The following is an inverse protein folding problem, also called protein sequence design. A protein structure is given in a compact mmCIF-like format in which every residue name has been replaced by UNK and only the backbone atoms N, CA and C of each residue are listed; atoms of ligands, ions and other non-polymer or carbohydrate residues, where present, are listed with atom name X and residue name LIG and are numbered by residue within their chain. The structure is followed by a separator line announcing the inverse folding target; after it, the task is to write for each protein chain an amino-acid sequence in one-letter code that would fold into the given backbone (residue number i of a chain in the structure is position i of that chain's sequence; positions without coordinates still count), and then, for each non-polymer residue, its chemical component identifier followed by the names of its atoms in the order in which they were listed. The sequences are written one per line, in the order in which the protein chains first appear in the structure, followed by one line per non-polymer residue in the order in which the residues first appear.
data_IF_725977689145
#
_entry.id   IF_725977689145
#
_cell.length_a   1.000
_cell.length_b   1.000
_cell.length_c   1.000
_cell.angle_alpha   90.00
_cell.angle_beta   90.00
_cell.angle_gamma   90.00
#
_symmetry.space_group_name_H-M   'P 1'
#
loop_
_entity.id
_entity.type
_entity.pdbx_description
1 polymer ?
#
# COMPACT_ATOMS: atom_id res chain seq x y z
N UNK A 1 -26.79 0.96 12.89
CA UNK A 1 -27.63 2.14 13.06
C UNK A 1 -27.66 3.40 12.02
N UNK A 2 -28.35 3.92 11.37
CA UNK A 2 -28.08 4.99 10.40
C UNK A 2 -27.56 6.51 11.18
N UNK A 3 -26.85 7.01 11.10
CA UNK A 3 -26.70 8.24 11.99
C UNK A 3 -25.72 9.46 10.92
N UNK A 4 -25.39 10.66 11.09
CA UNK A 4 -24.82 11.89 10.44
C UNK A 4 -23.51 11.75 11.59
N UNK A 5 -21.97 11.41 10.44
CA UNK A 5 -21.02 11.49 11.65
C UNK A 5 -20.41 12.76 10.52
N UNK A 6 -19.49 13.35 11.87
CA UNK A 6 -18.62 14.76 11.15
C UNK A 6 -17.84 13.86 10.42
N UNK A 7 -17.37 14.28 9.27
CA UNK A 7 -16.29 13.79 8.14
C UNK A 7 -15.22 13.86 9.03
N UNK A 8 -14.44 14.42 9.62
CA UNK A 8 -13.26 14.38 10.59
C UNK A 8 -13.13 13.47 11.53
N UNK A 9 -14.22 13.03 11.87
CA UNK A 9 -14.18 11.93 13.05
C UNK A 9 -13.90 10.13 11.99
N UNK A 10 -14.22 10.41 10.90
CA UNK A 10 -14.00 9.08 9.84
C UNK A 10 -12.72 8.84 9.46
N UNK A 11 -12.06 7.57 10.09
CA UNK A 11 -10.66 6.92 9.88
C UNK A 11 -10.90 5.95 8.66
N UNK A 12 -9.65 6.19 7.32
CA UNK A 12 -9.72 5.73 6.21
C UNK A 12 -8.15 5.00 6.35
N UNK A 13 -7.58 5.28 7.28
CA UNK A 13 -6.10 4.66 7.46
C UNK A 13 -6.37 3.30 8.22
N UNK A 14 -7.01 2.44 8.93
CA UNK A 14 -7.61 1.18 9.04
C UNK A 14 -7.07 0.03 8.39
N UNK A 15 -6.66 0.13 7.08
CA UNK A 15 -6.20 -1.13 6.03
C UNK A 15 -7.89 -1.29 5.97
N UNK A 16 -8.87 -0.83 5.75
CA UNK A 16 -10.02 -1.49 5.43
C UNK A 16 -10.38 -1.18 3.72
N UNK A 17 -9.64 -0.57 3.14
CA UNK A 17 -9.70 -0.46 1.21
C UNK A 17 -9.46 -1.34 0.35
N UNK A 18 -10.22 -2.35 0.54
CA UNK A 18 -10.38 -3.30 -0.24
C UNK A 18 -10.12 -3.37 -2.05
N UNK A 19 -10.19 -2.01 -2.84
CA UNK A 19 -9.81 -1.73 -3.88
C UNK A 19 -8.44 -1.07 -3.58
N UNK A 20 -7.74 -1.47 -4.76
CA UNK A 20 -6.05 -1.29 -4.64
C UNK A 20 -6.14 0.52 -5.15
N UNK A 21 -6.84 1.01 -5.91
CA UNK A 21 -6.83 1.87 -6.26
C UNK A 21 -8.04 2.58 -6.23
N UNK A 22 -8.66 4.47 -5.95
CA UNK A 22 -9.72 4.88 -5.84
C UNK A 22 -10.00 5.06 -7.61
N UNK A 23 -11.37 5.15 -7.83
CA UNK A 23 -11.42 5.78 -8.91
C UNK A 23 -11.95 6.94 -9.11
N UNK A 24 -11.45 7.94 -9.44
CA UNK A 24 -11.29 9.28 -9.49
C UNK A 24 -12.57 10.05 -10.31
N UNK A 25 -12.98 9.10 -11.42
CA UNK A 25 -13.90 9.68 -12.01
C UNK A 25 -15.14 9.17 -11.78
N UNK A 26 -15.03 8.06 -11.06
CA UNK A 26 -16.20 7.83 -10.29
C UNK A 26 -16.60 8.48 -8.63
N UNK A 27 -15.64 9.11 -8.31
CA UNK A 27 -15.66 10.22 -7.19
C UNK A 27 -16.73 11.26 -7.63
N UNK A 28 -16.00 12.01 -8.99
CA UNK A 28 -16.32 13.15 -10.06
C UNK A 28 -17.91 12.74 -10.10
N UNK A 29 -17.95 11.67 -10.55
CA UNK A 29 -19.67 11.76 -10.60
C UNK A 29 -20.61 11.93 -9.69
N UNK A 30 -20.35 10.83 -8.56
CA UNK A 30 -20.64 11.01 -7.58
C UNK A 30 -20.85 12.69 -6.76
N UNK A 31 -19.55 13.68 -6.59
CA UNK A 31 -19.47 14.76 -6.45
C UNK A 31 -20.50 15.53 -7.01
N UNK A 32 -20.80 15.84 -8.30
CA UNK A 32 -21.74 16.42 -9.11
C UNK A 32 -23.15 15.96 -8.21
N UNK A 33 -23.31 14.51 -8.56
CA UNK A 33 -24.84 14.52 -7.92
C UNK A 33 -24.90 14.73 -6.78
N UNK A 34 -23.64 15.08 -5.53
CA UNK A 34 -24.36 15.54 -4.56
C UNK A 34 -24.49 17.09 -4.32
N UNK A 35 -24.31 17.79 -5.24
CA UNK A 35 -24.11 19.11 -6.19
C UNK A 35 -25.45 19.79 -6.51
N UNK A 36 -25.73 18.93 -6.97
CA UNK A 36 -27.08 18.43 -7.60
C UNK A 36 -28.57 18.46 -6.48
N UNK A 37 -27.77 18.07 -5.65
CA UNK A 37 -28.83 17.95 -4.00
C UNK A 37 -29.64 16.57 -4.06
N UNK A 38 -28.87 15.46 -4.77
CA UNK A 38 -29.49 14.22 -4.75
C UNK A 38 -28.51 13.48 -3.73
N UNK A 39 -29.35 12.78 -2.98
CA UNK A 39 -29.15 11.82 -1.37
C UNK A 39 -28.13 10.42 -1.98
N UNK A 40 -27.14 10.43 -1.50
CA UNK A 40 -26.66 9.33 -1.60
C UNK A 40 -26.74 8.43 -0.96
N UNK A 41 -26.39 7.08 -0.89
CA UNK A 41 -26.81 6.08 0.02
C UNK A 41 -25.96 6.04 1.30
N UNK A 42 -26.13 5.57 2.36
CA UNK A 42 -25.13 5.76 3.50
C UNK A 42 -23.58 5.20 3.45
N UNK A 43 -22.64 5.29 4.19
CA UNK A 43 -21.55 4.76 4.24
C UNK A 43 -21.81 3.95 4.87
N UNK A 44 -20.79 2.54 4.61
CA UNK A 44 -20.77 1.74 5.94
C UNK A 44 -19.69 1.76 7.01
N UNK A 45 -19.67 1.61 8.58
CA UNK A 45 -18.71 2.39 9.22
C UNK A 45 -18.88 1.71 10.20
N UNK A 46 -17.34 1.23 10.93
CA UNK A 46 -17.58 0.52 12.50
C UNK A 46 -16.82 1.52 13.29
N UNK A 47 -17.37 1.69 14.82
CA UNK A 47 -17.16 2.13 15.61
C UNK A 47 -16.39 1.01 16.84
N UNK A 48 -15.03 1.33 17.12
CA UNK A 48 -13.89 0.61 17.69
C UNK A 48 -13.94 0.87 19.26
N UNK A 49 -15.21 2.38 19.15
CA UNK A 49 -14.80 2.83 20.62
C UNK A 49 -13.96 4.40 20.68
N UNK A 50 -13.00 4.61 19.42
CA UNK A 50 -12.63 5.86 19.59
C UNK A 50 -12.48 6.56 18.26
N UNK A 51 -13.07 5.93 17.05
CA UNK A 51 -13.01 6.34 15.71
C UNK A 51 -13.80 5.35 14.94
N UNK A 52 -14.92 6.14 14.07
CA UNK A 52 -15.65 5.49 12.79
C UNK A 52 -14.47 5.11 11.33
N UNK A 53 -14.50 3.99 11.70
CA UNK A 53 -13.79 3.09 10.54
C UNK A 53 -14.55 2.97 9.54
N UNK A 54 -14.28 3.55 8.23
CA UNK A 54 -15.03 3.10 6.98
C UNK A 54 -15.13 1.67 6.52
N UNK A 55 -15.81 0.91 6.60
CA UNK A 55 -15.66 -0.22 5.61
C UNK A 55 -16.22 -0.35 4.46
N UNK A 56 -17.26 0.32 3.66
CA UNK A 56 -17.72 0.54 2.43
C UNK A 56 -17.80 2.19 2.24
N UNK A 57 -18.28 2.12 0.95
CA UNK A 57 -18.17 3.30 0.18
C UNK A 57 -17.19 4.53 0.52
N UNK A 58 -16.02 4.21 -0.04
CA UNK A 58 -15.16 5.34 0.39
C UNK A 58 -15.45 6.17 -1.11
N UNK A 59 -15.54 5.75 -2.18
CA UNK A 59 -15.70 6.79 -3.28
C UNK A 59 -16.61 7.78 -2.90
N UNK A 60 -18.12 7.41 -2.36
CA UNK A 60 -18.80 8.26 -1.75
C UNK A 60 -18.14 9.56 -0.45
N UNK A 61 -17.86 8.69 0.36
CA UNK A 61 -16.49 9.47 1.66
C UNK A 61 -15.65 10.68 0.98
N UNK A 62 -15.17 10.10 -0.50
CA UNK A 62 -14.50 10.85 -1.19
C UNK A 62 -14.89 11.96 -1.69
N UNK A 63 -15.98 11.76 -2.54
CA UNK A 63 -17.03 12.47 -2.81
C UNK A 63 -17.51 13.49 -1.93
N UNK A 64 -18.29 13.44 -0.69
CA UNK A 64 -18.72 14.21 -0.03
C UNK A 64 -17.43 15.05 0.44
N UNK A 65 -16.18 14.91 0.16
CA UNK A 65 -14.90 15.18 1.09
C UNK A 65 -14.45 16.38 0.50
N UNK A 66 -14.76 15.97 -1.10
CA UNK A 66 -15.03 17.11 -2.50
C UNK A 66 -14.84 18.07 -2.48
N UNK A 67 -16.91 17.63 -2.12
CA UNK A 67 -17.46 19.31 -2.01
C UNK A 67 -17.86 19.81 -1.08
N UNK A 68 -16.73 19.65 0.15
CA UNK A 68 -16.23 20.08 1.83
C UNK A 68 -17.41 20.02 2.62
N UNK A 69 -18.53 18.64 2.08
CA UNK A 69 -19.50 18.57 3.44
C UNK A 69 -19.01 18.49 4.51
N UNK A 70 -19.48 18.75 5.91
CA UNK A 70 -19.18 18.57 7.14
C UNK A 70 -19.52 17.45 7.72
N UNK A 71 -20.87 16.67 7.76
CA UNK A 71 -21.44 15.35 7.84
C UNK A 71 -21.46 14.54 6.72
N UNK A 72 -21.41 13.05 6.88
CA UNK A 72 -21.91 12.32 5.93
C UNK A 72 -23.05 11.12 6.64
N UNK A 73 -24.16 10.86 5.97
CA UNK A 73 -24.79 9.81 6.35
C UNK A 73 -24.06 8.14 6.66
N UNK A 74 -24.29 7.82 7.55
CA UNK A 74 -23.08 6.31 7.81
C UNK A 74 -24.49 5.57 8.84
N UNK A 75 -24.23 4.31 8.13
CA UNK A 75 -24.92 3.01 9.37
C UNK A 75 -23.34 2.32 9.97
N UNK A 76 -23.99 2.67 11.09
CA UNK A 76 -22.64 2.04 12.01
C UNK A 76 -22.95 1.00 12.52
N UNK A 77 -21.82 -0.09 12.32
CA UNK A 77 -21.99 -1.34 13.52
C UNK A 77 -20.83 -0.86 14.59
N UNK A 78 -21.13 -1.37 16.02
CA UNK A 78 -19.95 -1.68 16.99
C UNK A 78 -19.16 -2.62 16.47
N UNK A 79 -17.95 -2.78 16.63
CA UNK A 79 -16.81 -3.54 16.31
C UNK A 79 -15.14 -3.14 16.45
N UNK A 80 -14.51 -4.08 16.89
CA UNK A 80 -12.78 -3.88 16.31
C UNK A 80 -12.24 -3.40 14.95
N UNK A 81 -11.30 -2.95 15.29
CA UNK A 81 -10.53 -2.86 13.39
C UNK A 81 -10.46 -3.85 12.91
N UNK A 82 -10.14 -5.21 13.43
CA UNK A 82 -10.03 -6.54 12.94
C UNK A 82 -11.36 -7.06 12.48
N UNK A 83 -12.35 -6.24 12.82
CA UNK A 83 -13.91 -6.90 12.33
C UNK A 83 -14.38 -5.95 11.20
N UNK A 84 -13.59 -4.82 11.45
CA UNK A 84 -13.97 -3.52 10.43
C UNK A 84 -13.41 -3.81 9.24
N UNK A 85 -12.18 -4.66 9.23
CA UNK A 85 -11.19 -5.66 8.37
C UNK A 85 -11.93 -6.69 7.60
N UNK A 86 -12.17 -7.43 8.53
CA UNK A 86 -13.01 -8.49 8.00
C UNK A 86 -14.44 -8.40 7.59
N UNK A 87 -15.04 -7.45 8.08
CA UNK A 87 -16.26 -7.19 6.91
C UNK A 87 -16.29 -6.11 5.68
N UNK A 88 -14.83 -5.28 5.34
CA UNK A 88 -14.68 -4.95 4.76
C UNK A 88 -13.92 -5.75 3.08
N UNK A 89 -13.30 -7.16 3.77
CA UNK A 89 -12.86 -8.00 2.76
C UNK A 89 -14.16 -8.88 2.06
N UNK A 90 -15.30 -8.67 2.83
CA UNK A 90 -16.44 -8.90 2.45
C UNK A 90 -17.35 -8.55 1.11
N UNK A 91 -16.63 -7.45 1.07
CA UNK A 91 -17.55 -6.04 0.34
C UNK A 91 -17.77 -6.85 -1.40
N UNK A 92 -19.04 -6.67 -1.49
CA UNK A 92 -19.83 -7.37 -2.68
C UNK A 92 -20.25 -6.48 -3.90
N UNK A 93 -20.28 -7.09 -5.39
CA UNK A 93 -20.55 -6.63 -6.69
C UNK A 93 -21.71 -6.65 -6.56
N UNK A 94 -22.62 -6.20 -5.84
CA UNK A 94 -24.00 -5.74 -5.89
C UNK A 94 -24.44 -4.33 -6.19
N UNK A 95 -23.77 -3.19 -5.56
CA UNK A 95 -23.75 -2.08 -5.21
C UNK A 95 -22.89 -1.34 -5.89
N UNK A 96 -21.87 -1.48 -7.14
CA UNK A 96 -20.78 -0.88 -7.39
C UNK A 96 -19.90 -1.36 -8.87
N UNK A 97 -18.60 -0.54 -8.62
CA UNK A 97 -17.77 -1.35 -9.42
C UNK A 97 -17.40 -2.66 -9.63
N UNK A 98 -17.09 -3.56 -10.30
CA UNK A 98 -16.66 -4.67 -10.30
C UNK A 98 -14.94 -4.55 -9.98
N UNK A 99 -15.37 -5.67 -8.98
CA UNK A 99 -14.33 -6.12 -8.33
C UNK A 99 -12.55 -6.35 -9.29
N UNK A 100 -11.42 -5.77 -9.52
CA UNK A 100 -10.54 -6.30 -10.38
C UNK A 100 -10.14 -7.69 -9.42
N UNK A 101 -9.08 -8.54 -10.42
CA UNK A 101 -8.35 -9.43 -9.88
C UNK A 101 -7.45 -8.82 -8.50
N UNK A 102 -7.20 -7.94 -9.11
CA UNK A 102 -6.18 -7.09 -7.60
C UNK A 102 -6.50 -6.51 -6.50
N UNK A 103 -8.02 -6.04 -6.77
CA UNK A 103 -8.70 -6.09 -5.62
C UNK A 103 -9.21 -7.26 -5.07
N UNK A 104 -9.33 -8.49 -5.57
CA UNK A 104 -9.73 -9.93 -5.08
C UNK A 104 -8.47 -9.91 -4.31
N UNK A 105 -7.49 -10.20 -4.86
CA UNK A 105 -6.17 -10.09 -4.19
C UNK A 105 -6.46 -9.60 -2.81
N UNK A 106 -6.52 -8.08 -3.08
CA UNK A 106 -6.23 -7.53 -1.67
C UNK A 106 -7.36 -7.74 -0.48
N UNK A 107 -8.76 -7.49 -0.95
CA UNK A 107 -9.45 -8.69 -0.18
C UNK A 107 -9.53 -9.86 0.45
N UNK A 108 -8.78 -11.19 -0.25
CA UNK A 108 -8.11 -11.88 0.47
C UNK A 108 -6.92 -11.93 1.42
N UNK A 109 -6.19 -10.82 0.99
CA UNK A 109 -4.98 -10.83 2.21
C UNK A 109 -5.32 -9.67 3.33
N UNK A 110 -6.01 -8.93 3.14
CA UNK A 110 -6.50 -8.28 3.98
C UNK A 110 -7.26 -9.37 5.22
N UNK A 111 -8.79 -9.87 4.75
CA UNK A 111 -8.85 -11.32 5.48
C UNK A 111 -7.84 -12.58 6.48
N UNK A 112 -6.69 -12.43 5.58
CA UNK A 112 -5.47 -13.52 5.58
C UNK A 112 -4.50 -12.70 7.13
N UNK A 113 -4.80 -11.71 7.21
CA UNK A 113 -4.23 -10.72 8.58
C UNK A 113 -5.46 -10.61 9.00
N UNK A 114 -6.23 -10.59 9.75
CA UNK A 114 -7.47 -10.82 10.34
C UNK A 114 -7.70 -12.25 11.11
N UNK A 115 -8.26 -13.04 10.28
CA UNK A 115 -8.33 -14.00 10.55
C UNK A 115 -7.59 -16.00 9.59
N UNK A 116 -6.37 -14.85 10.14
CA UNK A 116 -5.39 -16.42 9.09
C UNK A 116 -5.81 -17.99 9.77
N UNK A 117 -5.92 -18.03 10.93
CA UNK A 117 -6.25 -19.29 11.48
C UNK A 117 -7.49 -20.07 10.71
N UNK A 118 -8.53 -19.23 10.39
CA UNK A 118 -9.70 -19.74 9.67
C UNK A 118 -9.17 -21.01 8.28
N UNK A 119 -9.64 -21.72 7.31
CA UNK A 119 -9.31 -22.60 6.52
C UNK A 119 -10.16 -21.68 5.39
N UNK A 120 -9.06 -22.24 3.67
CA UNK A 120 -9.60 -21.47 3.15
C UNK A 120 -10.63 -21.15 2.15
N UNK A 121 -11.34 -22.09 2.22
CA UNK A 121 -13.29 -22.41 1.95
C UNK A 121 -13.54 -21.43 2.65
N UNK A 122 -13.61 -21.05 4.04
CA UNK A 122 -14.16 -20.18 5.16
C UNK A 122 -13.82 -18.73 4.86
N UNK A 123 -13.00 -18.42 4.56
CA UNK A 123 -12.27 -17.16 3.79
C UNK A 123 -12.74 -16.85 2.20
N UNK A 124 -12.16 -17.98 1.37
CA UNK A 124 -13.08 -17.59 0.19
C UNK A 124 -14.26 -17.28 -0.32
N UNK A 125 -15.47 -18.71 0.30
CA UNK A 125 -16.80 -17.66 0.96
C UNK A 125 -17.24 -16.36 1.49
N UNK A 126 -16.49 -16.23 2.60
CA UNK A 126 -16.61 -14.50 2.73
C UNK A 126 -15.85 -13.63 2.30
N UNK A 127 -14.55 -13.52 1.18
CA UNK A 127 -14.43 -12.67 0.04
C UNK A 127 -14.95 -13.15 -1.30
N UNK A 128 -15.96 -13.95 -1.28
CA UNK A 128 -16.59 -14.17 -2.43
C UNK A 128 -15.21 -14.71 -3.90
N UNK A 129 -14.40 -15.13 -3.68
CA UNK A 129 -13.65 -16.23 -4.38
C UNK A 129 -13.14 -17.14 -4.44
N UNK A 130 -12.79 -17.76 -5.02
CA UNK A 130 -11.58 -19.31 -5.10
C UNK A 130 -11.23 -19.50 -3.84
N UNK A 131 -11.21 -21.08 -3.79
CA UNK A 131 -10.38 -20.99 -2.39
C UNK A 131 -8.67 -21.44 -3.07
N UNK A 132 -8.69 -21.47 -3.97
CA UNK A 132 -7.34 -21.59 -5.11
C UNK A 132 -6.93 -20.46 -4.79
N UNK A 133 -7.62 -19.06 -4.86
CA UNK A 133 -6.76 -17.84 -4.78
C UNK A 133 -6.44 -17.55 -3.68
N UNK A 134 -7.52 -18.10 -2.39
CA UNK A 134 -6.65 -18.09 -0.99
C UNK A 134 -5.85 -18.93 -0.18
N UNK A 135 -5.40 -20.05 -1.17
CA UNK A 135 -4.22 -20.42 -0.51
C UNK A 135 -3.14 -20.05 -1.34
N UNK A 136 -2.93 -19.92 -2.70
CA UNK A 136 -1.71 -19.21 -3.67
C UNK A 136 -1.51 -17.38 -2.60
N UNK A 137 -2.40 -16.69 -2.08
CA UNK A 137 -2.18 -15.73 -1.43
C UNK A 137 -1.36 -15.90 -0.17
N UNK A 138 -1.96 -16.95 0.65
CA UNK A 138 -1.83 -17.54 1.69
C UNK A 138 -0.08 -17.94 1.94
N UNK A 139 0.40 -18.92 1.07
CA UNK A 139 1.45 -18.99 0.75
C UNK A 139 2.55 -18.13 0.03
N UNK A 140 1.91 -17.00 -0.77
CA UNK A 140 2.78 -15.87 -0.74
C UNK A 140 3.54 -15.16 0.57
N UNK A 141 2.02 -14.81 1.73
CA UNK A 141 2.53 -13.89 2.54
C UNK A 141 3.58 -14.98 3.35
N UNK A 142 3.50 -16.28 3.63
CA UNK A 142 4.05 -17.09 4.64
C UNK A 142 5.55 -17.08 3.49
N UNK A 143 5.87 -17.28 2.36
CA UNK A 143 6.89 -16.96 2.13
C UNK A 143 7.74 -15.67 2.19
N UNK A 144 6.86 -14.56 2.48
CA UNK A 144 7.05 -13.19 2.60
C UNK A 144 7.90 -13.47 3.79
N UNK A 145 6.96 -13.99 4.90
CA UNK A 145 7.71 -13.98 6.42
C UNK A 145 8.61 -14.83 6.34
N UNK A 146 8.47 -15.81 5.95
CA UNK A 146 10.00 -16.58 5.73
C UNK A 146 11.04 -16.33 4.94
N UNK A 147 11.42 -15.18 4.10
CA UNK A 147 12.63 -14.06 3.52
C UNK A 147 13.04 -13.73 4.88
N UNK A 148 12.14 -12.78 5.67
CA UNK A 148 12.63 -12.26 6.85
C UNK A 148 13.21 -12.92 7.95
N UNK A 149 12.97 -14.55 8.01
CA UNK A 149 13.05 -15.08 9.22
C UNK A 149 14.45 -16.51 9.11
N UNK A 150 15.67 -16.39 9.12
CA UNK A 150 16.69 -17.47 9.18
C UNK A 150 15.83 -18.53 10.04
N UNK A 151 14.98 -19.57 9.22
CA UNK A 151 15.18 -20.67 9.71
C UNK A 151 14.65 -21.38 11.28
N UNK A 152 13.13 -21.22 11.43
CA UNK A 152 12.57 -22.26 12.81
C UNK A 152 11.20 -22.76 11.11
N UNK A 153 11.24 -24.09 11.55
CA UNK A 153 10.36 -25.31 10.82
C UNK A 153 8.98 -24.90 11.80
N UNK A 154 7.92 -24.18 11.77
CA UNK A 154 6.86 -23.43 12.15
C UNK A 154 6.01 -25.35 12.28
N UNK A 155 6.01 -25.43 13.56
CA UNK A 155 4.92 -26.89 13.41
C UNK A 155 3.32 -26.54 12.98
N UNK A 156 3.05 -27.71 12.67
CA UNK A 156 1.81 -27.87 11.66
C UNK A 156 0.59 -26.80 12.47
N UNK A 157 -0.04 -26.50 11.69
CA UNK A 157 -0.79 -25.20 12.17
C UNK A 157 -2.03 -26.18 11.97
N UNK A 158 -2.94 -25.98 13.08
CA UNK A 158 -4.37 -26.17 13.42
C UNK A 158 -4.85 -25.11 12.36
N UNK A 159 -6.11 -25.84 11.72
CA UNK A 159 -7.14 -24.35 11.10
C UNK A 159 -8.01 -25.40 11.83
N UNK A 160 -9.15 -24.29 12.01
CA UNK A 160 -10.72 -24.18 12.33
C UNK A 160 -11.43 -23.86 11.00
N UNK A 161 -12.65 -24.72 10.94
CA UNK A 161 -13.64 -25.05 10.19
C UNK A 161 -14.74 -23.77 10.46
N UNK A 162 -15.37 -23.24 9.54
CA UNK A 162 -16.75 -22.61 10.06
C UNK A 162 -17.82 -23.04 10.93
N UNK A 163 -17.75 -24.79 10.56
CA UNK A 163 -18.09 -25.60 11.83
C UNK A 163 -17.76 -25.46 13.46
N UNK A 164 -16.20 -25.01 13.54
CA UNK A 164 -15.78 -24.88 14.62
C UNK A 164 -14.86 -26.31 14.76
N UNK A 165 -14.70 -26.75 13.94
CA UNK A 165 -14.31 -28.68 13.94
C UNK A 165 -12.58 -28.40 13.02
N UNK A 166 -11.73 -28.20 14.37
CA UNK A 166 -9.90 -28.41 13.72
C UNK A 166 -9.63 -29.38 13.12
N UNK A 167 -9.20 -28.81 11.92
CA UNK A 167 -8.35 -30.13 10.84
C UNK A 167 -7.12 -29.91 10.78
N UNK A 168 -6.53 -30.96 10.66
CA UNK A 168 -4.89 -31.27 10.16
C UNK A 168 -4.37 -30.82 8.57
N UNK A 169 -4.03 -29.91 8.42
CA UNK A 169 -3.60 -30.39 6.70
C UNK A 169 -2.73 -31.55 6.52
N UNK A 170 -2.55 -31.94 5.80
CA UNK A 170 -1.49 -32.51 5.23
C UNK A 170 -0.68 -31.65 3.83
N UNK A 171 0.34 -31.20 4.75
CA UNK A 171 1.31 -31.26 3.52
C UNK A 171 1.91 -31.82 2.30
N UNK A 172 1.79 -31.57 1.57
CA UNK A 172 1.99 -32.07 0.10
C UNK A 172 3.52 -31.57 0.32
N UNK A 173 4.05 -32.56 0.65
CA UNK A 173 6.11 -32.52 0.04
C UNK A 173 5.94 -31.89 -1.54
N UNK A 174 6.45 -30.45 -0.96
CA UNK A 174 7.38 -30.29 -2.53
C UNK A 174 7.63 -30.80 -3.57
N UNK A 175 6.90 -31.42 -4.57
CA UNK A 175 7.36 -31.56 -5.88
C UNK A 175 8.41 -30.95 -6.24
N UNK A 176 9.62 -31.18 -6.70
CA UNK A 176 10.64 -30.60 -7.18
C UNK A 176 10.22 -29.82 -8.51
N UNK A 177 10.40 -28.49 -8.31
CA UNK A 177 9.89 -27.44 -9.30
C UNK A 177 10.48 -28.34 -11.06
N UNK A 178 9.85 -28.17 -11.74
CA UNK A 178 10.03 -28.82 -13.14
C UNK A 178 11.05 -27.81 -13.91
N UNK A 179 11.97 -28.60 -15.11
CA UNK A 179 13.46 -27.41 -15.00
C UNK A 179 12.20 -26.10 -15.70
N UNK A 180 12.52 -24.98 -14.81
CA UNK A 180 11.95 -23.76 -15.40
C UNK A 180 12.48 -23.60 -16.69
N UNK A 181 11.83 -23.57 -18.25
CA UNK A 181 12.34 -22.72 -19.64
C UNK A 181 12.35 -21.33 -19.70
N UNK A 182 13.76 -21.43 -19.47
CA UNK A 182 14.52 -19.98 -18.96
C UNK A 182 13.67 -18.95 -20.88
N UNK A 183 12.99 -18.10 -19.99
CA UNK A 183 12.27 -16.97 -20.82
C UNK A 183 13.54 -16.13 -20.94
N UNK A 184 13.98 -15.59 -22.37
CA UNK A 184 15.35 -15.33 -22.84
C UNK A 184 15.23 -13.30 -21.84
N UNK A 185 16.53 -13.88 -21.00
CA UNK A 185 17.04 -12.30 -20.21
C UNK A 185 16.87 -11.55 -20.86
N UNK A 186 16.10 -10.64 -20.64
CA UNK A 186 16.54 -9.34 -21.16
C UNK A 186 17.56 -8.90 -20.11
N UNK A 187 18.62 -8.53 -20.93
CA UNK A 187 20.03 -7.81 -20.46
C UNK A 187 19.61 -6.59 -19.91
N UNK A 188 19.04 -6.64 -18.94
CA UNK A 188 19.08 -4.86 -18.28
C UNK A 188 19.93 -5.16 -17.12
N UNK A 189 20.97 -5.02 -17.20
CA UNK A 189 22.16 -4.97 -15.61
C UNK A 189 21.39 -4.30 -14.15
N UNK A 190 20.10 -5.02 -13.70
CA UNK A 190 19.71 -4.50 -12.63
C UNK A 190 21.29 -4.07 -11.77
N UNK A 191 20.92 -2.99 -11.07
CA UNK A 191 21.78 -2.36 -9.71
C UNK A 191 22.19 -3.58 -9.04
N UNK A 192 22.95 -4.65 -8.83
CA UNK A 192 23.01 -5.62 -7.51
C UNK A 192 22.39 -4.71 -6.49
N UNK A 193 21.92 -5.46 -5.74
CA UNK A 193 21.16 -5.05 -4.87
C UNK A 193 22.39 -5.07 -3.45
N UNK A 194 23.31 -3.83 -2.91
CA UNK A 194 24.50 -3.85 -2.22
C UNK A 194 24.12 -4.48 -1.37
N UNK A 195 25.48 -5.97 -1.68
CA UNK A 195 25.62 -6.91 -0.78
C UNK A 195 26.39 -5.68 0.24
N UNK A 196 25.42 -6.05 1.72
CA UNK A 196 26.00 -5.24 2.92
C UNK A 196 27.41 -6.38 3.25
N UNK A 197 28.58 -5.12 2.75
CA UNK A 197 29.78 -5.87 3.63
C UNK A 197 29.73 -5.24 4.79
N UNK A 198 29.43 -6.47 6.21
CA UNK A 198 29.71 -5.87 7.74
C UNK A 198 31.31 -5.47 7.69
N UNK A 199 31.53 -3.79 7.24
CA UNK A 199 32.31 -2.84 7.20
C UNK A 199 32.09 -1.98 8.52
N UNK A 200 33.40 -1.41 9.40
CA UNK A 200 33.20 -0.68 10.31
C UNK A 200 32.13 0.55 10.01
N UNK A 201 31.30 0.65 11.33
CA UNK A 201 30.09 1.59 10.53
C UNK A 201 30.40 3.16 10.30
N UNK A 202 30.06 3.34 9.65
CA UNK A 202 30.27 4.44 8.57
C UNK A 202 29.34 5.92 9.41
N UNK A 203 30.21 6.46 10.47
CA UNK A 203 29.45 7.93 11.10
C UNK A 203 28.25 8.38 9.84
N UNK A 204 27.32 8.81 9.62
CA UNK A 204 26.69 9.20 8.65
C UNK A 204 25.86 10.38 9.88
N UNK A 205 25.62 12.03 9.36
CA UNK A 205 24.76 12.82 9.83
C UNK A 205 23.83 12.83 9.02
N UNK A 206 22.65 12.97 9.57
CA UNK A 206 21.27 13.16 8.68
C UNK A 206 21.60 15.08 8.32
N UNK A 207 20.28 15.57 7.32
CA UNK A 207 20.36 16.95 7.24
C UNK A 207 20.52 17.85 7.78
N UNK A 208 19.86 17.33 9.07
CA UNK A 208 20.02 18.40 10.32
C UNK A 208 21.05 18.87 11.14
N UNK A 209 22.18 17.91 10.92
CA UNK A 209 23.24 17.43 11.42
C UNK A 209 23.13 16.65 12.77
N UNK A 210 22.22 15.73 13.03
CA UNK A 210 22.40 14.46 13.59
C UNK A 210 22.87 13.44 13.27
N UNK A 211 23.51 12.97 14.51
CA UNK A 211 24.56 11.40 14.67
C UNK A 211 23.29 10.50 14.30
N UNK A 212 23.90 9.70 12.82
CA UNK A 212 22.54 8.40 12.79
C UNK A 212 23.27 7.49 13.02
N UNK A 213 22.15 6.52 14.31
CA UNK A 213 22.69 5.48 15.22
C UNK A 213 23.30 4.72 13.82
N UNK A 214 23.90 3.63 13.82
CA UNK A 214 24.96 2.98 13.16
C UNK A 214 23.95 1.23 12.38
N UNK A 215 22.91 1.08 13.38
CA UNK A 215 21.83 0.36 13.17
C UNK A 215 21.23 0.82 11.75
N UNK A 216 20.57 2.08 11.60
CA UNK A 216 19.93 2.78 10.56
C UNK A 216 20.60 2.98 9.56
N UNK A 217 22.08 3.06 8.92
CA UNK A 217 22.99 3.41 8.11
C UNK A 217 22.52 2.53 6.90
N UNK A 218 21.85 1.59 7.14
CA UNK A 218 21.48 0.53 6.13
C UNK A 218 20.30 1.44 5.08
N UNK A 219 19.37 2.07 5.62
CA UNK A 219 18.06 2.94 5.81
C UNK A 219 18.84 3.99 4.95
N UNK A 220 19.54 4.66 5.65
CA UNK A 220 20.42 6.69 5.19
C UNK A 220 20.66 5.73 3.79
N UNK A 221 21.84 4.78 3.97
CA UNK A 221 22.83 4.62 2.89
C UNK A 221 21.99 3.76 1.27
N UNK A 222 21.31 3.72 1.72
CA UNK A 222 20.01 3.25 0.32
C UNK A 222 19.59 4.49 -0.61
N UNK A 223 19.53 5.72 -0.15
CA UNK A 223 19.40 6.46 -0.80
C UNK A 223 19.93 6.88 -2.22
N UNK A 224 20.74 6.06 -2.21
CA UNK A 224 22.12 6.17 -3.41
C UNK A 224 21.33 5.71 -4.79
N UNK A 225 21.01 4.14 -4.50
CA UNK A 225 20.05 3.15 -4.62
C UNK A 225 18.84 3.90 -5.32
N UNK A 226 18.41 4.49 -4.65
CA UNK A 226 16.97 5.76 -5.50
C UNK A 226 17.68 6.67 -6.01
N UNK A 227 18.62 7.06 -5.62
CA UNK A 227 19.26 8.22 -6.66
C UNK A 227 19.22 8.03 -8.13
N UNK A 228 19.91 6.64 -8.35
CA UNK A 228 20.10 6.14 -9.61
C UNK A 228 18.64 5.36 -10.00
N UNK A 229 17.81 5.06 -9.24
CA UNK A 229 16.23 5.40 -10.14
C UNK A 229 16.27 6.67 -10.64
N UNK A 230 15.84 7.59 -9.58
CA UNK A 230 15.73 8.89 -10.28
C UNK A 230 16.62 9.52 -11.60
N UNK A 231 17.65 8.97 -11.47
CA UNK A 231 18.62 9.34 -12.62
C UNK A 231 17.75 8.51 -13.87
N UNK A 232 17.48 7.74 -13.87
CA UNK A 232 17.17 6.69 -14.99
C UNK A 232 15.43 7.13 -15.03
N UNK A 233 15.13 8.04 -14.46
CA UNK A 233 13.70 8.52 -14.95
C UNK A 233 14.14 9.59 -15.49
N UNK A 234 15.27 10.53 -15.25
CA UNK A 234 15.47 11.88 -15.66
C UNK A 234 15.81 11.23 -16.99
N UNK A 235 16.85 10.46 -17.66
CA UNK A 235 17.35 10.00 -18.88
C UNK A 235 16.08 10.00 -19.38
N UNK A 236 15.18 8.86 -19.05
CA UNK A 236 13.72 8.92 -20.02
C UNK A 236 12.99 10.17 -20.38
N UNK A 237 12.89 10.93 -19.28
CA UNK A 237 12.48 12.47 -19.56
C UNK A 237 13.08 13.20 -20.90
N UNK A 238 14.38 12.91 -20.19
CA UNK A 238 15.13 13.96 -21.19
C UNK A 238 15.14 13.76 -22.72
N UNK A 239 15.40 12.28 -23.05
CA UNK A 239 15.01 11.42 -24.12
C UNK A 239 14.06 11.89 -25.36
N UNK A 240 12.83 11.89 -24.29
CA UNK A 240 11.43 12.36 -24.78
C UNK A 240 11.95 13.35 -24.92
N UNK A 241 11.82 14.43 -24.14
CA UNK A 241 12.14 15.73 -24.40
C UNK A 241 12.52 16.37 -25.56
N UNK A 242 14.19 15.89 -25.68
CA UNK A 242 14.81 15.99 -26.74
C UNK A 242 14.22 15.68 -28.13
N UNK A 243 13.86 14.19 -28.28
CA UNK A 243 13.28 13.76 -29.61
C UNK A 243 11.93 14.30 -30.10
N UNK A 244 11.42 15.61 -29.00
CA UNK A 244 10.07 16.35 -29.24
C UNK A 244 10.34 17.62 -29.50
N UNK A 245 11.57 18.38 -29.22
CA UNK A 245 12.45 19.33 -29.34
C UNK A 245 13.59 19.68 -30.98
N UNK A 246 13.88 18.15 -31.13
CA UNK A 246 14.55 18.24 -32.40
C UNK A 246 13.63 18.68 -33.94
N UNK A 247 14.63 18.62 -34.37
CA UNK A 247 13.98 19.09 -35.96
C UNK A 247 13.86 17.36 -36.05
N UNK A 248 12.73 17.49 -37.14
CA UNK A 248 12.06 15.97 -37.58
C UNK A 248 12.37 14.93 -38.29
N UNK A 249 13.60 15.14 -38.70
CA UNK A 249 14.57 14.63 -39.65
C UNK A 249 15.90 13.87 -38.96
N UNK A 250 15.94 14.20 -37.46
CA UNK A 250 17.17 13.81 -36.67
C UNK A 250 16.17 13.35 -34.99
N UNK A 251 14.82 13.49 -35.09
CA UNK A 251 14.65 13.18 -33.64
C UNK A 251 13.42 11.88 -34.06
N UNK A 252 14.05 10.80 -33.08
CA UNK A 252 13.50 9.48 -32.82
C UNK A 252 11.87 9.65 -33.01
N UNK A 253 11.84 9.07 -34.38
CA UNK A 253 9.66 9.18 -34.58
C UNK A 253 9.08 8.68 -33.62
N UNK A 254 9.44 7.23 -32.79
CA UNK A 254 8.66 6.27 -31.73
C UNK A 254 8.29 7.55 -30.99
N UNK A 255 9.38 7.93 -30.25
CA UNK A 255 9.79 9.25 -28.86
C UNK A 255 9.05 10.25 -29.22
N UNK A 256 8.94 10.80 -30.27
CA UNK A 256 8.15 11.85 -30.21
C UNK A 256 6.60 11.84 -30.56
N UNK A 257 5.94 10.66 -30.72
CA UNK A 257 4.86 10.31 -30.47
C UNK A 257 4.21 9.72 -29.15
N UNK A 258 5.44 9.73 -28.21
CA UNK A 258 4.49 9.74 -26.99
C UNK A 258 4.43 11.28 -26.47
N UNK A 259 2.32 11.12 -25.63
CA UNK A 259 1.73 12.16 -25.32
C UNK A 259 2.33 13.09 -24.37
N UNK A 260 2.15 13.90 -24.27
CA UNK A 260 3.25 15.29 -23.40
C UNK A 260 2.66 15.03 -21.99
N UNK A 261 1.32 14.54 -21.74
CA UNK A 261 0.77 13.74 -20.40
C UNK A 261 2.15 12.94 -19.88
N UNK A 262 2.88 11.90 -20.30
CA UNK A 262 4.06 11.10 -20.41
C UNK A 262 4.78 12.36 -19.40
N UNK A 263 5.24 13.08 -19.66
CA UNK A 263 6.63 14.06 -19.03
C UNK A 263 5.78 14.53 -17.24
N UNK A 264 4.55 15.07 -17.88
CA UNK A 264 3.85 15.10 -16.04
C UNK A 264 4.43 13.69 -15.26
N UNK A 265 3.82 13.21 -15.85
CA UNK A 265 3.14 11.77 -14.85
C UNK A 265 4.89 11.33 -14.43
N UNK A 266 6.00 11.38 -15.16
CA UNK A 266 7.85 11.02 -14.89
C UNK A 266 7.77 11.83 -13.92
N UNK A 267 7.43 13.74 -13.70
CA UNK A 267 7.91 14.68 -12.93
C UNK A 267 7.24 14.35 -11.62
N UNK A 268 6.26 13.82 -12.16
CA UNK A 268 5.12 13.95 -10.35
C UNK A 268 5.98 12.34 -9.74
N UNK A 269 6.35 10.95 -10.45
CA UNK A 269 7.12 9.82 -9.84
C UNK A 269 8.65 9.99 -9.15
N UNK A 270 9.27 11.30 -9.91
CA UNK A 270 10.00 11.40 -9.73
C UNK A 270 9.96 12.44 -7.99
N UNK A 271 9.12 13.21 -8.12
CA UNK A 271 8.89 14.20 -6.87
C UNK A 271 8.60 13.51 -5.74
N UNK A 272 7.61 12.41 -6.12
CA UNK A 272 7.14 11.56 -4.94
C UNK A 272 7.97 10.52 -4.52
N UNK A 273 9.19 9.70 -5.24
CA UNK A 273 10.13 9.43 -5.01
C UNK A 273 11.00 9.82 -4.07
N UNK A 274 11.25 11.32 -4.28
CA UNK A 274 12.53 11.89 -3.53
C UNK A 274 11.48 12.12 -2.13
N UNK A 275 10.42 12.75 -2.48
CA UNK A 275 9.72 12.80 -0.68
C UNK A 275 9.54 12.06 -0.02
N UNK A 276 9.75 10.55 -0.76
CA UNK A 276 9.84 9.55 -0.10
C UNK A 276 11.58 9.18 1.03
N UNK A 277 12.58 9.71 0.85
CA UNK A 277 13.90 9.67 1.16
C UNK A 277 13.89 10.16 2.57
N UNK A 278 14.52 9.47 3.22
CA UNK A 278 14.62 9.76 4.55
C UNK A 278 15.33 11.18 4.89
N UNK A 279 15.45 12.13 5.30
CA UNK A 279 15.76 13.30 5.59
C UNK A 279 16.33 13.75 6.96
N UNK A 280 15.89 13.26 8.20
CA UNK A 280 16.18 13.65 9.28
C UNK A 280 15.27 12.45 10.02
N UNK A 281 16.58 12.22 11.21
CA UNK A 281 16.41 11.39 12.50
C UNK A 281 15.35 11.84 12.99
N UNK A 282 14.27 10.70 13.40
CA UNK A 282 12.84 10.83 14.23
C UNK A 282 12.99 12.21 15.46
N UNK A 283 12.92 13.18 15.29
CA UNK A 283 13.22 13.99 16.56
C UNK A 283 11.97 13.37 17.61
N UNK A 284 11.27 12.00 17.55
CA UNK A 284 10.50 11.88 18.72
C UNK A 284 11.03 10.46 19.07
N UNK A 285 11.76 9.27 18.39
CA UNK A 285 12.07 8.46 19.04
C UNK A 285 13.78 8.17 18.85
N UNK A 286 14.15 9.31 18.24
CA UNK A 286 15.91 9.52 17.84
C UNK A 286 16.38 7.77 17.42
N UNK A 287 15.67 7.40 16.36
CA UNK A 287 15.99 5.78 15.92
C UNK A 287 16.59 5.18 16.90
N UNK A 288 15.20 5.08 18.44
CA UNK A 288 15.71 4.14 19.27
C UNK A 288 14.95 2.54 18.61
N UNK A 289 13.73 2.54 18.26
CA UNK A 289 13.12 1.45 17.52
C UNK A 289 12.44 1.34 15.94
N UNK A 290 12.79 0.73 15.10
CA UNK A 290 12.03 0.42 14.18
C UNK A 290 10.50 -0.03 14.20
N UNK A 291 9.56 0.64 14.95
CA UNK A 291 8.30 0.29 15.55
C UNK A 291 7.62 1.97 15.98
N UNK A 292 8.06 3.33 15.64
CA UNK A 292 7.93 4.27 16.17
C UNK A 292 6.56 4.98 15.47
N UNK A 293 5.71 5.32 16.07
CA UNK A 293 4.23 5.79 15.32
C UNK A 293 4.39 6.59 14.31
N UNK A 294 5.16 7.99 14.71
CA UNK A 294 5.15 9.01 13.94
C UNK A 294 6.23 8.79 12.59
N UNK A 295 7.62 8.00 12.58
CA UNK A 295 7.89 7.62 11.74
C UNK A 295 8.23 6.12 10.96
N UNK A 296 7.83 5.27 11.73
CA UNK A 296 7.78 3.89 11.49
C UNK A 296 9.56 3.22 11.27
N UNK A 297 10.28 3.84 10.64
CA UNK A 297 11.46 3.23 10.01
C UNK A 297 12.67 4.26 10.86
N UNK A 298 12.43 4.85 11.65
CA UNK A 298 13.29 5.57 12.34
C UNK A 298 13.43 7.33 11.77
N UNK A 299 13.36 7.16 10.28
CA UNK A 299 13.59 8.72 9.77
C UNK A 299 11.94 9.34 9.55
N UNK A 300 12.31 10.58 9.77
CA UNK A 300 11.12 11.64 8.51
C UNK A 300 11.82 11.95 7.67
N UNK A 301 10.70 12.05 6.51
CA UNK A 301 11.01 12.97 5.27
C UNK A 301 10.92 14.37 5.79
N UNK A 302 11.50 14.90 4.67
CA UNK A 302 11.59 16.28 5.01
C UNK A 302 10.12 17.35 5.12
N UNK A 303 9.17 17.08 4.43
CA UNK A 303 7.94 17.27 4.83
C UNK A 303 7.40 17.16 6.11
N UNK A 304 7.53 16.20 6.46
CA UNK A 304 6.89 15.76 7.76
C UNK A 304 8.23 16.11 9.11
N UNK A 305 9.24 16.38 8.86
CA UNK A 305 10.27 17.75 9.80
C UNK A 305 9.75 18.41 9.49
N UNK A 306 9.73 19.48 8.43
CA UNK A 306 9.48 20.78 8.36
C UNK A 306 8.18 20.79 9.31
N UNK A 307 7.12 19.62 9.19
CA UNK A 307 5.62 20.33 9.90
C UNK A 307 5.74 19.63 11.40
N UNK A 308 6.54 19.06 11.89
CA UNK A 308 6.81 18.62 13.08
C UNK A 308 7.61 19.84 13.48
N UNK A 309 8.77 20.48 13.03
CA UNK A 309 9.17 21.90 13.43
C UNK A 309 8.04 23.42 13.61
N UNK A 310 7.31 23.50 12.98
CA UNK A 310 6.07 24.09 12.75
C UNK A 310 5.24 24.24 14.13
N UNK A 311 5.12 22.63 14.51
CA UNK A 311 4.16 22.56 15.44
C UNK A 311 4.81 22.54 16.98
N UNK A 312 6.05 22.98 17.12
CA UNK A 312 7.30 23.34 18.12
C UNK A 312 7.37 24.96 18.56
N UNK A 313 7.23 25.45 17.60
CA UNK A 313 7.00 27.07 17.92
C UNK A 313 5.99 27.74 18.13
#
# INVERSE_FOLDING_TARGET
MSRNIPIALIAIDADTQSRVAIDEQTVNEYAETLEHGVVLPPIDVHFDGIRYIVTDGFHRYFAHKRINRKTIRCEVTEGTADDARWVAAQANINNGLRRTNADKRKAVTMALTVRGTMSNKAIADHCQVSDMLVAEVRDELERAKSRDQVQELAPRTRRTGRDGKTYTSKSKAPAAPPPRQTKAKYNAQSPVAPTVKAGVATLHNDFVGRQIPAWLNPIWEGRDAVGEIIARLNDVRMGIEDAQNTDATDANPCLRRVATGVMALIQKAEHEIKASLPYALCPICQGADGGCKACGDGFMTREQYEIWQSTQK
#
